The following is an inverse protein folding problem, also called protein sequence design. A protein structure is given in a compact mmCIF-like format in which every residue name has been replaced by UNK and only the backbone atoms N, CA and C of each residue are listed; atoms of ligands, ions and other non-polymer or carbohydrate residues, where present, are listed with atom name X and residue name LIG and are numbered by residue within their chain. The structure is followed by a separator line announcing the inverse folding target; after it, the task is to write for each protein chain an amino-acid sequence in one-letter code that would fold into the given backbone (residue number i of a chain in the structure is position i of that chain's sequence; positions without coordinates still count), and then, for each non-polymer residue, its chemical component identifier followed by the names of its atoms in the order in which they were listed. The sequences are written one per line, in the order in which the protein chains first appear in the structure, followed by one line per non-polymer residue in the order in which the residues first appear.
data_IF_369284806112
#
_entry.id   IF_369284806112
#
_cell.length_a   1.000
_cell.length_b   1.000
_cell.length_c   1.000
_cell.angle_alpha   90.00
_cell.angle_beta   90.00
_cell.angle_gamma   90.00
#
_symmetry.space_group_name_H-M   'P 1'
#
loop_
_entity.id
_entity.type
_entity.pdbx_description
1 polymer ?
#
# COMPACT_ATOMS: atom_id res chain seq x y z
N UNK A 1 16.75 -1.79 5.94
CA UNK A 1 16.75 -2.97 5.81
C UNK A 1 17.51 -3.14 4.42
N UNK A 2 18.46 -3.47 4.91
CA UNK A 2 19.30 -4.70 3.33
C UNK A 2 18.23 -5.21 2.52
N UNK A 3 17.78 -4.26 1.57
CA UNK A 3 16.83 -4.82 0.47
C UNK A 3 16.61 -4.51 -0.53
N UNK A 4 15.41 -5.11 -1.38
CA UNK A 4 15.86 -4.63 -2.88
C UNK A 4 15.04 -3.14 -3.62
N UNK A 5 14.66 -2.77 -1.89
CA UNK A 5 14.27 -1.23 -2.49
C UNK A 5 14.90 -0.10 -2.31
N UNK A 6 16.21 -0.54 -1.66
CA UNK A 6 17.79 0.12 -2.00
C UNK A 6 18.47 0.35 -3.27
N UNK A 7 18.30 0.48 -4.72
CA UNK A 7 18.92 0.02 -5.80
C UNK A 7 19.28 1.00 -5.88
N UNK A 8 20.34 1.75 -5.41
CA UNK A 8 21.01 2.73 -5.51
C UNK A 8 22.11 2.31 -6.02
N UNK A 9 22.71 2.71 -7.04
CA UNK A 9 24.03 1.70 -7.51
C UNK A 9 24.02 0.25 -8.30
N UNK A 10 22.70 -0.64 -8.23
CA UNK A 10 22.85 -1.50 -8.99
C UNK A 10 22.54 -1.57 -10.38
N UNK A 11 23.44 -2.41 -10.66
CA UNK A 11 23.82 -3.00 -12.40
C UNK A 11 21.95 -3.70 -12.83
N UNK A 12 22.30 -3.70 -13.86
CA UNK A 12 21.51 -5.08 -14.87
C UNK A 12 20.04 -4.13 -15.28
N UNK A 13 19.17 -3.38 -14.46
CA UNK A 13 17.81 -2.98 -15.04
C UNK A 13 17.38 -2.69 -16.10
N UNK A 14 18.26 -2.24 -17.39
CA UNK A 14 18.00 -1.86 -18.69
C UNK A 14 17.83 -0.32 -18.51
N UNK A 15 16.98 0.08 -20.25
CA UNK A 15 17.04 1.28 -20.67
C UNK A 15 15.58 1.99 -19.40
N UNK A 16 15.88 2.68 -18.83
CA UNK A 16 14.38 3.83 -18.83
C UNK A 16 13.88 4.22 -20.03
N UNK A 17 12.38 3.57 -19.90
CA UNK A 17 11.40 4.03 -21.00
C UNK A 17 9.78 4.68 -20.22
N UNK A 18 10.04 5.88 -20.41
CA UNK A 18 8.90 6.70 -19.81
C UNK A 18 7.68 6.29 -21.01
N UNK A 19 6.35 6.47 -20.50
CA UNK A 19 4.91 6.61 -21.47
C UNK A 19 4.97 8.23 -21.52
N UNK A 20 4.35 8.12 -23.14
CA UNK A 20 3.84 9.58 -23.03
C UNK A 20 3.09 9.48 -23.23
N UNK A 21 2.46 11.06 -22.33
CA UNK A 21 1.20 11.32 -21.68
C UNK A 21 0.44 10.49 -20.92
N UNK A 22 1.58 9.46 -19.37
CA UNK A 22 1.35 8.98 -18.89
C UNK A 22 -0.22 9.48 -17.77
N UNK A 23 -1.06 8.40 -17.81
CA UNK A 23 -2.30 8.91 -16.87
C UNK A 23 -1.98 8.85 -15.44
N UNK A 24 -2.09 9.81 -14.47
CA UNK A 24 -2.06 9.45 -12.94
C UNK A 24 -2.32 7.94 -12.34
N UNK A 25 -3.38 7.46 -12.98
CA UNK A 25 -3.99 5.93 -12.90
C UNK A 25 -3.99 5.12 -14.40
N UNK A 26 -3.48 4.26 -14.21
CA UNK A 26 -3.89 3.15 -15.41
C UNK A 26 -4.71 2.12 -15.48
N UNK A 27 -5.17 2.02 -14.34
CA UNK A 27 -6.86 1.56 -13.82
C UNK A 27 -7.16 2.16 -12.37
N UNK A 28 -8.64 2.25 -12.64
CA UNK A 28 -9.64 2.45 -11.75
C UNK A 28 -9.01 2.42 -10.06
N UNK A 29 -8.79 1.32 -10.12
CA UNK A 29 -8.59 0.49 -8.38
C UNK A 29 -7.64 0.88 -8.34
N UNK A 30 -6.00 1.73 -8.62
CA UNK A 30 -5.02 2.54 -8.67
C UNK A 30 -5.61 3.95 -7.28
N UNK A 31 -6.18 4.57 -8.35
CA UNK A 31 -6.93 5.53 -7.45
C UNK A 31 -7.30 5.37 -6.22
N UNK A 32 -7.97 4.18 -6.05
CA UNK A 32 -8.50 3.95 -4.77
C UNK A 32 -7.81 3.31 -3.90
N UNK A 33 -6.73 2.70 -3.73
CA UNK A 33 -5.59 1.86 -2.75
C UNK A 33 -4.95 3.30 -2.74
N UNK A 34 -5.24 4.24 -3.56
CA UNK A 34 -3.81 5.94 -2.99
C UNK A 34 -4.95 6.47 -1.96
N UNK A 35 -6.41 6.20 -2.11
CA UNK A 35 -7.53 7.09 -1.50
C UNK A 35 -7.05 6.19 -0.01
N UNK A 36 -7.73 5.10 0.00
CA UNK A 36 -7.76 4.27 1.27
C UNK A 36 -6.01 4.59 2.12
N UNK A 37 -4.95 4.63 1.31
CA UNK A 37 -3.72 4.63 2.35
C UNK A 37 -3.64 6.05 2.99
N UNK A 38 -4.62 7.43 2.10
CA UNK A 38 -4.39 8.93 2.75
C UNK A 38 -5.42 8.58 3.51
N UNK A 39 -6.86 7.67 3.80
CA UNK A 39 -7.87 7.76 5.03
C UNK A 39 -7.12 7.53 6.35
N UNK A 40 -6.59 5.79 5.77
CA UNK A 40 -5.55 5.04 6.85
C UNK A 40 -4.58 6.08 7.34
N UNK A 41 -4.01 6.86 6.93
CA UNK A 41 -3.00 8.01 7.73
C UNK A 41 -3.75 8.89 8.00
N UNK A 42 -4.92 9.24 7.45
CA UNK A 42 -5.89 10.27 8.28
C UNK A 42 -6.46 9.92 9.47
N UNK A 43 -6.90 8.58 9.94
CA UNK A 43 -7.19 7.58 10.53
C UNK A 43 -6.27 7.88 11.58
N UNK A 44 -5.06 8.04 11.63
CA UNK A 44 -3.88 8.17 12.46
C UNK A 44 -3.54 6.53 12.63
N UNK A 45 -4.11 5.29 11.29
CA UNK A 45 -3.98 3.79 11.61
C UNK A 45 -2.25 3.27 11.87
N UNK A 46 -1.63 4.19 10.99
CA UNK A 46 -0.28 4.55 11.01
C UNK A 46 0.29 5.33 9.72
N UNK A 47 1.62 6.58 10.35
CA UNK A 47 2.20 6.78 9.82
C UNK A 47 3.24 6.46 8.83
N UNK A 48 3.70 7.76 7.61
CA UNK A 48 4.47 7.13 6.32
C UNK A 48 5.62 6.50 6.73
N UNK A 49 6.30 6.23 7.72
CA UNK A 49 7.48 4.99 8.05
C UNK A 49 7.08 4.01 8.06
N UNK A 50 6.13 3.59 9.02
CA UNK A 50 5.05 2.14 9.07
C UNK A 50 4.84 2.21 7.54
N UNK A 51 4.27 2.79 6.50
CA UNK A 51 3.91 2.30 5.58
C UNK A 51 5.10 2.30 4.41
N UNK A 52 6.39 2.69 4.59
CA UNK A 52 7.64 2.51 3.82
C UNK A 52 8.29 1.04 4.36
N UNK A 53 8.22 1.01 5.47
CA UNK A 53 9.08 -0.32 6.38
C UNK A 53 8.12 -1.38 5.52
N UNK A 54 6.61 -1.63 5.73
CA UNK A 54 5.59 -2.48 4.98
C UNK A 54 6.02 -2.77 3.54
N UNK A 55 5.97 -2.09 2.77
CA UNK A 55 6.58 -1.96 1.52
C UNK A 55 8.28 -2.55 1.36
N UNK A 56 8.84 -2.21 1.74
CA UNK A 56 10.66 -2.44 2.11
C UNK A 56 10.34 -4.13 2.54
N UNK A 57 9.64 -4.66 3.85
CA UNK A 57 9.44 -5.98 3.93
C UNK A 57 8.80 -7.21 2.78
N UNK A 58 8.42 -6.87 2.09
CA UNK A 58 7.51 -7.65 0.91
C UNK A 58 8.86 -8.84 0.77
N UNK A 59 8.37 -10.07 0.09
CA UNK A 59 9.61 -11.13 -0.55
C UNK A 59 9.73 -10.13 -1.91
N UNK A 60 10.94 -10.01 -2.13
CA UNK A 60 12.08 -9.43 -3.35
C UNK A 60 11.52 -9.10 -4.46
N UNK A 61 11.32 -10.54 -4.70
CA UNK A 61 10.34 -11.26 -5.86
C UNK A 61 9.24 -10.61 -6.18
N UNK A 62 8.44 -10.49 -5.18
CA UNK A 62 7.41 -9.90 -5.18
C UNK A 62 7.27 -8.43 -5.46
N UNK A 63 8.39 -7.65 -4.77
CA UNK A 63 8.84 -6.27 -5.02
C UNK A 63 9.14 -5.34 -5.98
N UNK A 64 9.70 -6.57 -7.00
CA UNK A 64 10.33 -6.16 -7.98
C UNK A 64 8.99 -6.65 -8.70
N UNK A 65 8.22 -7.23 -8.72
CA UNK A 65 7.20 -8.09 -10.63
C UNK A 65 5.54 -7.42 -10.14
N UNK A 66 5.47 -6.68 -8.79
CA UNK A 66 4.01 -6.00 -9.18
C UNK A 66 4.34 -4.39 -9.22
N UNK A 67 3.47 -3.88 -9.88
CA UNK A 67 2.98 -2.57 -10.27
C UNK A 67 3.20 -1.55 -8.87
N UNK A 68 3.50 -0.39 -8.98
CA UNK A 68 3.46 0.32 -7.77
C UNK A 68 2.32 0.66 -6.49
N UNK A 69 0.91 0.14 -7.33
CA UNK A 69 -0.04 0.29 -7.05
C UNK A 69 -0.66 -1.25 -5.75
N UNK A 70 0.40 -1.96 -7.17
CA UNK A 70 0.06 -3.32 -5.65
C UNK A 70 0.90 -3.30 -4.92
N UNK A 71 2.25 -2.92 -4.97
CA UNK A 71 2.84 -2.96 -3.99
C UNK A 71 2.29 -1.99 -2.73
N UNK A 72 1.47 -1.06 -2.66
CA UNK A 72 1.26 -0.45 -1.74
C UNK A 72 -0.29 -1.38 -1.00
N UNK A 73 -1.05 -1.68 -1.98
CA UNK A 73 -1.80 -2.76 -1.47
C UNK A 73 -1.59 -4.08 -0.19
N UNK A 74 -0.40 -4.52 -1.24
CA UNK A 74 0.36 -5.48 -0.24
C UNK A 74 0.75 -4.49 0.76
N UNK A 75 1.44 -4.26 1.13
CA UNK A 75 2.00 -3.71 1.93
C UNK A 75 0.87 -2.69 3.51
N UNK A 76 -0.42 -2.47 2.57
CA UNK A 76 -1.31 -2.29 3.38
C UNK A 76 -2.14 -3.56 4.43
N UNK A 77 -2.77 -4.49 3.52
CA UNK A 77 -2.24 -5.41 4.38
C UNK A 77 -1.90 -6.33 5.53
N UNK A 78 -0.62 -6.02 4.87
CA UNK A 78 0.36 -6.24 6.30
C UNK A 78 0.15 -5.69 7.62
N UNK A 79 -0.08 -4.13 7.27
CA UNK A 79 0.04 -3.29 8.23
C UNK A 79 -1.76 -3.26 8.56
N UNK A 80 -2.81 -3.97 8.15
CA UNK A 80 -3.78 -4.11 8.55
C UNK A 80 -4.45 -5.07 10.07
N UNK A 81 -3.01 -6.25 9.60
CA UNK A 81 -3.16 -7.05 10.08
C UNK A 81 -2.76 -7.28 11.45
N UNK A 82 -1.62 -6.40 11.41
CA UNK A 82 -0.33 -6.47 12.08
C UNK A 82 -0.83 -5.03 13.35
N UNK A 83 -2.08 -4.45 13.02
CA UNK A 83 -2.65 -3.65 13.73
C UNK A 83 -3.99 -3.81 14.37
N UNK A 84 -4.37 -5.02 14.19
CA UNK A 84 -5.68 -5.79 14.46
C UNK A 84 -6.91 -5.21 13.93
N UNK A 85 -6.72 -4.35 12.85
CA UNK A 85 -7.80 -3.75 11.74
C UNK A 85 -8.28 -4.23 11.14
N UNK A 86 -7.83 -5.61 10.66
CA UNK A 86 -8.83 -6.55 9.64
C UNK A 86 -8.01 -7.90 9.85
N UNK A 87 -8.62 -8.84 10.03
CA UNK A 87 -7.80 -10.37 10.48
C UNK A 87 -7.77 -11.03 8.83
N UNK A 88 -6.69 -11.59 8.58
CA UNK A 88 -5.74 -12.36 6.89
C UNK A 88 -7.42 -12.81 6.51
N UNK A 89 -8.29 -13.50 7.21
CA UNK A 89 -9.96 -14.26 6.75
C UNK A 89 -10.65 -13.25 6.32
N UNK A 90 -10.74 -11.86 6.88
CA UNK A 90 -11.44 -11.01 6.77
C UNK A 90 -10.85 -10.35 5.22
N UNK A 91 -9.65 -10.35 4.90
CA UNK A 91 -8.86 -10.11 3.38
C UNK A 91 -9.61 -11.18 3.12
N UNK A 92 -8.97 -12.29 2.80
CA UNK A 92 -9.23 -13.36 2.20
C UNK A 92 -11.10 -13.73 1.11
N UNK A 93 -11.71 -13.64 2.66
CA UNK A 93 -12.95 -13.28 2.04
C UNK A 93 -13.88 -11.93 1.38
N UNK A 94 -13.01 -10.95 1.29
CA UNK A 94 -13.55 -9.85 0.98
C UNK A 94 -14.72 -8.94 1.47
N UNK A 95 -14.48 -9.32 3.06
CA UNK A 95 -15.63 -8.76 3.82
C UNK A 95 -15.16 -9.23 5.48
N UNK A 96 -15.69 -8.30 5.92
CA UNK A 96 -15.75 -8.12 7.47
C UNK A 96 -16.44 -9.10 8.01
N UNK A 97 -15.68 -10.01 8.70
CA UNK A 97 -16.34 -11.29 9.58
C UNK A 97 -16.01 -11.09 11.01
N UNK A 98 -15.65 -10.00 11.64
CA UNK A 98 -16.16 -9.68 12.79
C UNK A 98 -16.46 -7.90 13.00
N UNK A 99 -16.67 -7.41 13.81
CA UNK A 99 -16.63 -6.25 14.17
C UNK A 99 -15.21 -5.96 14.37
N UNK A 100 -14.64 -4.71 13.74
CA UNK A 100 -13.74 -3.53 13.11
C UNK A 100 -13.33 -2.78 14.46
N UNK A 101 -12.06 -2.74 14.41
CA UNK A 101 -11.55 -1.72 15.88
C UNK A 101 -12.08 -0.55 15.25
N UNK A 102 -12.44 0.63 16.50
CA UNK A 102 -12.74 1.82 15.79
C UNK A 102 -11.49 2.41 15.64
N UNK A 103 -11.72 3.91 14.35
CA UNK A 103 -10.68 4.32 14.28
C UNK A 103 -11.01 5.56 15.11
N UNK A 104 -9.76 6.12 15.45
CA UNK A 104 -10.25 7.81 15.78
C UNK A 104 -10.33 8.92 15.35
N UNK A 105 -10.30 8.91 14.21
CA UNK A 105 -11.06 9.78 13.22
C UNK A 105 -10.93 9.26 11.89
N UNK A 106 -12.25 9.70 10.76
CA UNK A 106 -12.35 9.10 9.53
C UNK A 106 -12.28 9.96 8.67
N UNK A 107 -11.71 10.21 7.20
CA UNK A 107 -11.54 10.87 6.22
C UNK A 107 -13.21 10.77 5.03
N UNK A 108 -13.58 12.00 5.68
CA UNK A 108 -14.97 12.00 4.58
C UNK A 108 -14.71 13.22 3.75
N UNK A 109 -15.94 13.29 2.78
CA UNK A 109 -15.96 14.36 1.89
C UNK A 109 -15.77 15.61 2.13
N UNK A 110 -16.32 15.84 3.25
CA UNK A 110 -16.54 17.50 4.05
C UNK A 110 -15.01 18.30 5.15
N UNK A 111 -13.88 16.69 4.69
CA UNK A 111 -12.64 17.10 5.22
C UNK A 111 -11.73 17.23 4.12
N UNK A 112 -12.11 17.36 2.70
CA UNK A 112 -11.23 17.07 1.83
C UNK A 112 -11.87 18.65 0.76
#
# INVERSE_FOLDING_TARGET
MDGVHDMGGMDGFGEVVPEANEPPFHAAWEGRVLALQRAMSYAGAWHIDMSRAAQEQLPPQTYLSVSYYKRWELAMETNLIERGLAGADEIAAGHALREGKPLKRKLTRDIV
#
